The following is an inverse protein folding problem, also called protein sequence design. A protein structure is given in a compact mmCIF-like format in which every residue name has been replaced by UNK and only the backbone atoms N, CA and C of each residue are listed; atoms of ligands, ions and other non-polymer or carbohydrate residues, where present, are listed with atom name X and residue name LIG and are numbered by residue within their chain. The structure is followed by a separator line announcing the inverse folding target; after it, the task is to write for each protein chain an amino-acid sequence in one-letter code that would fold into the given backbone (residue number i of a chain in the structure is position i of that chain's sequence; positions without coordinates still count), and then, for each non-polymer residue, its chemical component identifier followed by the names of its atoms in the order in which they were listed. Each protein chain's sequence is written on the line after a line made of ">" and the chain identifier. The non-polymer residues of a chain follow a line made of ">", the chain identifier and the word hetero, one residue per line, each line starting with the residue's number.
data_IF_915388133953
#
_entry.id   IF_915388133953
#
_cell.length_a   1.000
_cell.length_b   1.000
_cell.length_c   1.000
_cell.angle_alpha   90.00
_cell.angle_beta   90.00
_cell.angle_gamma   90.00
#
_symmetry.space_group_name_H-M   'P 1'
#
loop_
_entity.id
_entity.type
_entity.pdbx_description
1 polymer ?
#
# COMPACT_ATOMS: atom_id res chain seq x y z
N UNK A 1 35.63 -21.75 12.70
CA UNK A 1 35.14 -21.62 13.63
C UNK A 1 33.69 -20.81 13.91
N UNK A 2 33.28 -21.04 13.03
CA UNK A 2 31.92 -20.14 13.36
C UNK A 2 30.72 -21.10 12.94
N UNK A 3 30.67 -22.32 12.61
CA UNK A 3 29.52 -23.31 12.76
C UNK A 3 28.93 -23.89 14.26
N UNK A 4 29.98 -23.65 15.36
CA UNK A 4 29.14 -24.42 16.46
C UNK A 4 28.79 -22.93 17.65
N UNK A 5 28.00 -21.90 17.11
CA UNK A 5 27.49 -20.76 18.06
C UNK A 5 26.33 -21.09 18.00
N UNK A 6 25.75 -21.58 16.52
CA UNK A 6 24.07 -22.01 16.17
C UNK A 6 23.20 -23.00 16.83
N UNK A 7 24.48 -24.01 17.17
CA UNK A 7 23.72 -24.73 17.81
C UNK A 7 23.23 -24.78 19.16
N UNK A 8 24.18 -24.47 19.95
CA UNK A 8 23.97 -24.33 21.55
C UNK A 8 22.98 -23.32 22.06
N UNK A 9 22.66 -22.21 21.33
CA UNK A 9 21.38 -21.18 21.44
C UNK A 9 20.02 -21.70 20.84
N UNK A 10 20.32 -22.97 20.22
CA UNK A 10 18.71 -23.91 20.09
C UNK A 10 18.67 -24.94 21.33
N UNK A 11 19.66 -25.69 21.56
CA UNK A 11 19.64 -26.59 23.37
C UNK A 11 19.16 -25.47 24.76
N UNK A 12 19.50 -24.30 24.62
CA UNK A 12 18.90 -23.61 25.92
C UNK A 12 17.57 -23.43 25.99
N UNK A 13 16.98 -22.75 24.56
CA UNK A 13 15.18 -22.70 25.03
C UNK A 13 14.61 -23.97 25.25
N UNK A 14 14.72 -25.00 24.69
CA UNK A 14 14.26 -26.24 25.33
C UNK A 14 14.29 -26.94 27.07
N UNK A 15 15.01 -26.45 27.72
CA UNK A 15 14.86 -26.85 29.05
C UNK A 15 14.48 -25.56 29.74
N UNK A 16 13.96 -24.53 29.39
CA UNK A 16 13.04 -23.88 30.21
C UNK A 16 11.14 -23.99 30.28
N UNK A 17 10.92 -24.73 29.24
CA UNK A 17 8.98 -25.12 29.38
C UNK A 17 9.17 -26.06 30.13
N UNK A 18 9.53 -27.07 31.34
CA UNK A 18 9.28 -27.89 31.78
C UNK A 18 8.88 -29.40 31.35
N UNK A 19 8.53 -28.98 30.10
CA UNK A 19 6.99 -30.58 29.68
C UNK A 19 8.37 -31.39 29.00
N UNK A 20 7.96 -32.81 30.07
CA UNK A 20 8.52 -33.90 29.69
C UNK A 20 7.78 -34.57 28.10
N UNK A 21 8.90 -35.52 27.85
CA UNK A 21 8.75 -36.12 26.40
C UNK A 21 7.46 -36.95 26.20
N UNK A 22 6.79 -37.41 27.72
CA UNK A 22 5.44 -37.72 27.80
C UNK A 22 4.34 -36.79 27.79
N UNK A 23 4.39 -35.60 27.93
CA UNK A 23 3.67 -34.52 27.76
C UNK A 23 3.42 -34.34 26.66
N UNK A 24 4.38 -33.99 25.84
CA UNK A 24 3.83 -34.15 24.18
C UNK A 24 3.37 -35.20 23.52
N UNK A 25 3.11 -36.13 23.79
CA UNK A 25 2.94 -37.53 23.33
C UNK A 25 1.36 -37.46 23.46
N UNK A 26 0.69 -36.66 24.86
CA UNK A 26 -1.00 -36.95 25.23
C UNK A 26 -1.19 -35.49 24.52
N UNK A 27 -0.14 -34.30 24.76
CA UNK A 27 -0.93 -33.38 23.69
C UNK A 27 -0.63 -33.58 22.24
N UNK A 28 -0.07 -34.28 21.54
CA UNK A 28 -0.29 -34.79 20.05
C UNK A 28 -1.70 -35.69 20.23
N UNK A 29 -2.08 -36.31 20.79
CA UNK A 29 -3.32 -37.49 20.76
C UNK A 29 -4.58 -36.42 21.18
N UNK A 30 -4.42 -35.28 21.54
CA UNK A 30 -5.53 -34.51 21.71
C UNK A 30 -5.32 -33.84 20.66
N UNK A 31 -4.64 -33.11 20.09
CA UNK A 31 -4.78 -32.93 18.89
C UNK A 31 -5.00 -33.56 17.54
N UNK A 32 -5.25 -34.84 17.56
CA UNK A 32 -5.47 -36.08 16.88
C UNK A 32 -6.95 -36.28 17.06
N UNK A 33 -7.49 -36.12 17.58
CA UNK A 33 -8.97 -35.86 18.24
C UNK A 33 -9.70 -34.70 18.03
N UNK A 34 -8.82 -33.84 17.59
CA UNK A 34 -10.10 -32.82 17.62
C UNK A 34 -10.06 -32.78 15.77
N UNK A 35 -11.47 -33.34 15.22
CA UNK A 35 -12.29 -33.44 14.35
C UNK A 35 -11.42 -32.14 13.23
N UNK A 36 -11.29 -32.62 12.14
CA UNK A 36 -11.27 -31.75 11.18
C UNK A 36 -12.11 -30.64 11.35
N UNK A 37 -12.00 -29.23 11.71
CA UNK A 37 -12.52 -28.24 11.37
C UNK A 37 -12.72 -28.24 10.08
N UNK A 38 -13.97 -28.10 9.67
CA UNK A 38 -14.62 -27.67 8.56
C UNK A 38 -14.13 -26.56 8.30
N UNK A 39 -13.56 -26.55 6.92
CA UNK A 39 -13.29 -25.31 6.57
C UNK A 39 -14.28 -24.02 6.76
N UNK A 40 -14.55 -23.71 7.62
CA UNK A 40 -14.82 -22.63 7.78
C UNK A 40 -14.98 -21.60 6.29
N UNK A 41 -15.89 -21.80 5.21
CA UNK A 41 -15.78 -21.15 4.09
C UNK A 41 -15.82 -19.45 4.73
N UNK A 42 -14.76 -19.09 4.32
CA UNK A 42 -14.55 -17.46 4.93
C UNK A 42 -15.53 -16.75 3.48
N UNK A 43 -16.96 -15.94 4.38
CA UNK A 43 -17.78 -15.80 3.77
C UNK A 43 -17.05 -14.90 2.56
N UNK A 44 -17.79 -15.19 1.42
CA UNK A 44 -17.07 -14.62 0.34
C UNK A 44 -17.23 -13.03 0.18
N UNK A 45 -16.51 -12.44 0.79
CA UNK A 45 -16.52 -10.45 0.98
C UNK A 45 -16.30 -10.04 -0.60
N UNK A 46 -17.66 -9.84 -0.91
CA UNK A 46 -17.61 -9.08 -2.56
C UNK A 46 -16.35 -8.45 -2.66
N UNK A 47 -15.63 -8.50 -3.99
CA UNK A 47 -14.29 -7.70 -4.05
C UNK A 47 -14.46 -6.34 -3.98
N UNK A 48 -13.35 -5.47 -3.56
CA UNK A 48 -14.10 -4.20 -4.11
C UNK A 48 -14.15 -4.02 -5.46
N UNK A 49 -14.96 -3.11 -5.78
CA UNK A 49 -14.97 -2.70 -7.18
C UNK A 49 -13.35 -2.00 -8.06
N UNK A 50 -12.59 -1.95 -7.27
CA UNK A 50 -11.28 -0.69 -7.05
C UNK A 50 -10.23 -2.07 -7.59
N UNK A 51 -10.32 -3.85 -7.35
CA UNK A 51 -9.94 -4.62 -7.76
C UNK A 51 -10.22 -5.22 -9.02
N UNK A 52 -8.85 -5.39 -10.16
CA UNK A 52 -9.12 -5.99 -11.26
C UNK A 52 -9.66 -7.26 -11.16
N UNK A 53 -10.37 -8.02 -12.40
CA UNK A 53 -11.31 -9.47 -12.29
C UNK A 53 -10.04 -10.38 -12.50
N UNK A 54 -9.69 -11.05 -11.23
CA UNK A 54 -8.70 -12.12 -11.69
C UNK A 54 -9.05 -13.65 -10.86
N UNK A 55 -8.67 -14.75 -11.30
CA UNK A 55 -8.66 -15.73 -10.36
C UNK A 55 -8.27 -16.24 -9.83
N UNK A 56 -8.43 -17.09 -8.74
CA UNK A 56 -8.00 -17.07 -7.39
C UNK A 56 -6.54 -18.03 -7.51
N UNK A 57 -5.38 -17.98 -6.74
CA UNK A 57 -4.18 -18.72 -6.71
C UNK A 57 -4.47 -19.64 -7.04
N UNK A 58 -3.49 -20.88 -7.47
CA UNK A 58 -3.19 -22.32 -7.60
C UNK A 58 -2.56 -22.81 -6.73
N UNK A 59 -2.46 -23.87 -6.19
CA UNK A 59 -1.53 -24.27 -4.90
C UNK A 59 -0.02 -24.49 -5.61
N UNK A 60 -0.23 -23.93 -6.86
CA UNK A 60 1.27 -24.51 -7.74
C UNK A 60 1.77 -23.02 -7.30
N UNK A 61 1.03 -22.08 -7.97
CA UNK A 61 2.10 -20.64 -7.21
C UNK A 61 1.79 -20.17 -6.13
N UNK A 62 1.13 -20.88 -4.79
CA UNK A 62 1.30 -20.46 -3.32
C UNK A 62 2.74 -21.28 -3.33
N UNK A 63 2.30 -22.39 -3.73
CA UNK A 63 3.86 -22.92 -3.24
C UNK A 63 5.02 -22.69 -3.60
N UNK A 64 5.24 -21.90 -4.71
CA UNK A 64 6.23 -21.22 -5.39
C UNK A 64 7.32 -19.96 -5.05
N UNK A 65 5.47 -19.10 -4.66
CA UNK A 65 6.11 -18.41 -3.90
C UNK A 65 6.36 -18.36 -2.30
N UNK A 66 5.70 -19.58 -1.87
CA UNK A 66 5.96 -19.60 -0.34
C UNK A 66 7.77 -19.82 -0.10
N UNK A 67 8.24 -21.29 -1.22
CA UNK A 67 9.26 -21.46 -1.49
C UNK A 67 10.39 -20.39 -1.47
N UNK A 68 10.11 -19.37 -2.82
CA UNK A 68 11.02 -18.32 -2.91
C UNK A 68 10.98 -17.02 -1.43
N UNK A 69 10.32 -17.09 -0.90
CA UNK A 69 10.74 -16.51 -0.06
C UNK A 69 10.99 -17.43 1.64
N UNK A 70 11.02 -18.69 1.80
CA UNK A 70 11.47 -19.25 2.61
C UNK A 70 12.81 -19.52 2.60
N UNK A 71 13.64 -19.47 1.42
CA UNK A 71 14.82 -19.36 1.15
C UNK A 71 15.43 -18.00 0.83
N UNK A 72 14.87 -16.97 0.68
CA UNK A 72 15.43 -15.72 1.24
C UNK A 72 16.15 -15.16 2.84
N UNK A 73 17.19 -15.09 2.37
CA UNK A 73 17.49 -14.51 4.44
C UNK A 73 17.30 -13.15 4.43
N UNK A 74 17.44 -11.98 3.09
CA UNK A 74 17.26 -10.90 3.09
C UNK A 74 16.30 -9.90 1.85
N UNK A 75 14.79 -10.77 2.17
CA UNK A 75 14.04 -10.63 1.25
C UNK A 75 13.99 -9.19 1.33
N UNK A 76 13.89 -8.43 0.20
CA UNK A 76 13.22 -7.18 -0.38
C UNK A 76 11.82 -6.89 -0.53
N UNK A 77 10.64 -6.58 -0.27
CA UNK A 77 9.39 -6.64 -0.84
C UNK A 77 9.41 -5.24 -1.04
N UNK A 78 8.76 -4.65 -2.15
CA UNK A 78 8.68 -3.88 -3.03
C UNK A 78 7.18 -3.56 -3.30
N UNK A 79 6.36 -2.84 -3.20
CA UNK A 79 4.64 -2.58 -3.40
C UNK A 79 4.78 -1.53 -3.92
N UNK A 80 3.50 -1.26 -4.81
CA UNK A 80 2.63 -0.50 -5.67
C UNK A 80 0.80 -0.10 -5.25
N UNK A 81 0.01 0.47 -5.84
CA UNK A 81 -1.01 0.91 -6.00
C UNK A 81 -2.30 -0.34 -6.18
N UNK A 82 -1.40 -1.10 -6.72
CA UNK A 82 -2.24 -2.80 -6.74
C UNK A 82 -2.44 -3.44 -5.15
N UNK A 83 -1.59 -3.11 -4.59
CA UNK A 83 -1.47 -3.77 -3.48
C UNK A 83 -2.66 -2.95 -2.57
N UNK A 84 -3.14 -2.32 -2.53
CA UNK A 84 -4.72 -1.21 -1.90
C UNK A 84 -5.52 -1.21 -2.60
N UNK A 85 -5.70 -1.83 -3.83
CA UNK A 85 -7.01 -2.06 -4.86
C UNK A 85 -7.80 -2.78 -3.80
N UNK A 86 -7.68 -4.00 -2.87
CA UNK A 86 -8.91 -4.62 -2.40
C UNK A 86 -9.06 -3.61 -1.21
N UNK A 87 -8.44 -2.44 -0.59
CA UNK A 87 -8.86 -1.73 0.23
C UNK A 87 -9.36 -0.39 -0.43
N UNK A 88 -10.03 -0.61 -1.27
CA UNK A 88 -11.17 0.14 -2.43
C UNK A 88 -9.93 1.20 -2.47
N UNK A 89 -9.07 1.23 -2.42
CA UNK A 89 -8.28 2.70 -3.39
C UNK A 89 -7.57 2.38 -5.08
N UNK A 90 -8.23 2.76 -6.02
CA UNK A 90 -7.86 2.39 -7.02
C UNK A 90 -6.43 2.71 -7.40
N UNK A 91 -6.02 1.67 -8.46
CA UNK A 91 -4.66 1.99 -8.80
C UNK A 91 -4.87 3.05 -9.97
N UNK A 92 -3.47 3.43 -10.48
CA UNK A 92 -3.13 4.19 -11.38
C UNK A 92 -3.42 3.18 -12.97
N UNK A 93 -3.18 2.37 -13.54
CA UNK A 93 -2.91 1.70 -14.73
C UNK A 93 -3.49 0.23 -15.02
N UNK A 94 -4.12 -0.03 -14.18
CA UNK A 94 -5.26 -1.19 -14.61
C UNK A 94 -6.79 -0.32 -15.18
N UNK A 95 -7.14 -1.02 -16.03
CA UNK A 95 -8.28 -0.89 -16.96
C UNK A 95 -9.16 -0.50 -16.29
N UNK A 96 -9.45 -0.49 -14.44
CA UNK A 96 -10.18 0.44 -13.44
C UNK A 96 -9.44 1.20 -13.03
N UNK A 97 -8.07 1.41 -13.40
CA UNK A 97 -7.13 2.80 -13.11
C UNK A 97 -7.66 4.26 -13.40
N UNK A 98 -6.88 4.97 -12.48
CA UNK A 98 -7.07 6.45 -12.59
C UNK A 98 -6.67 6.46 -14.26
N UNK A 99 -5.95 6.45 -14.66
CA UNK A 99 -5.63 6.84 -16.29
C UNK A 99 -6.22 6.52 -16.77
N UNK A 100 -6.56 5.40 -16.98
CA UNK A 100 -8.36 4.96 -17.80
C UNK A 100 -9.42 5.28 -17.97
N UNK A 101 -9.23 6.65 -17.55
CA UNK A 101 -10.52 7.75 -16.90
C UNK A 101 -10.33 9.10 -17.45
N UNK A 102 -8.55 8.84 -18.22
CA UNK A 102 -8.37 10.75 -18.62
C UNK A 102 -7.92 11.20 -17.16
N UNK A 103 -7.51 10.53 -16.28
CA UNK A 103 -6.96 11.48 -15.31
C UNK A 103 -5.81 11.88 -15.32
N UNK A 104 -5.15 13.46 -15.23
CA UNK A 104 -3.83 13.62 -14.92
C UNK A 104 -3.70 14.03 -13.41
N UNK A 105 -2.29 13.18 -13.08
CA UNK A 105 -1.67 13.87 -11.44
C UNK A 105 -0.94 15.33 -11.69
N UNK A 106 -1.50 16.34 -11.15
CA UNK A 106 -0.56 17.55 -10.94
C UNK A 106 0.56 17.24 -11.00
N UNK A 107 1.92 17.47 -11.66
CA UNK A 107 3.01 17.54 -11.56
C UNK A 107 3.77 18.76 -10.69
N UNK A 108 4.52 18.48 -10.09
CA UNK A 108 5.06 19.39 -9.21
C UNK A 108 5.33 20.65 -10.30
N UNK A 109 5.14 21.20 -11.06
CA UNK A 109 6.01 21.85 -11.68
C UNK A 109 4.24 23.00 -11.84
N UNK A 110 3.16 21.77 -12.12
CA UNK A 110 2.03 22.76 -12.28
C UNK A 110 1.30 23.78 -10.74
N UNK A 111 2.09 22.38 -9.33
CA UNK A 111 1.35 22.65 -7.96
C UNK A 111 2.68 24.17 -7.76
N UNK A 112 3.94 24.31 -8.28
CA UNK A 112 4.60 25.76 -8.04
C UNK A 112 3.91 26.62 -8.70
N UNK A 113 3.38 26.60 -9.94
CA UNK A 113 3.19 27.54 -10.80
C UNK A 113 2.47 28.39 -10.45
N UNK A 114 1.38 28.28 -9.99
CA UNK A 114 0.33 29.43 -8.81
C UNK A 114 -0.25 28.76 -8.25
N UNK A 115 -0.67 30.19 -7.37
CA UNK A 115 -1.54 29.62 -5.92
C UNK A 115 -3.08 28.92 -6.10
N UNK A 116 -3.64 29.12 -7.58
CA UNK A 116 -4.63 28.94 -8.04
C UNK A 116 -4.86 27.74 -7.78
N UNK A 117 -3.60 26.46 -8.39
CA UNK A 117 -3.08 25.25 -8.82
C UNK A 117 -3.06 24.66 -7.42
N UNK A 118 -2.35 25.40 -6.00
CA UNK A 118 -2.36 25.37 -5.12
C UNK A 118 -3.65 24.88 -4.21
N UNK A 119 -4.63 25.57 -4.71
CA UNK A 119 -5.61 26.11 -3.86
C UNK A 119 -7.05 24.52 -4.60
N UNK A 120 -6.61 24.25 -5.79
CA UNK A 120 -7.34 23.44 -6.28
C UNK A 120 -6.94 21.81 -5.49
N UNK A 121 -5.56 22.20 -5.79
CA UNK A 121 -4.88 20.95 -5.29
C UNK A 121 -5.58 20.56 -3.97
N UNK A 122 -5.60 21.35 -2.76
CA UNK A 122 -5.83 21.32 -1.33
C UNK A 122 -7.40 21.12 -1.08
N UNK A 123 -8.02 22.28 -1.81
CA UNK A 123 -9.32 21.49 -2.07
C UNK A 123 -10.07 20.15 -2.35
N UNK A 124 -8.97 19.17 -3.65
CA UNK A 124 -9.21 18.27 -3.77
C UNK A 124 -8.75 17.45 -2.52
N UNK A 125 -7.89 17.58 -2.40
CA UNK A 125 -7.16 16.60 -1.12
C UNK A 125 -8.14 16.95 -0.37
N UNK A 126 -8.37 17.78 0.42
CA UNK A 126 -9.52 18.24 1.56
C UNK A 126 -10.84 17.22 1.58
N UNK A 127 -11.64 17.73 0.40
CA UNK A 127 -12.67 16.41 0.65
C UNK A 127 -12.13 15.25 0.30
N UNK A 128 -11.60 14.68 -0.44
CA UNK A 128 -11.16 13.21 -0.50
C UNK A 128 -10.21 12.46 0.81
N UNK A 129 -9.32 13.47 1.63
CA UNK A 129 -9.12 12.96 3.19
C UNK A 129 -9.75 12.21 3.84
N UNK A 130 -10.49 12.40 4.20
CA UNK A 130 -11.34 11.59 5.11
C UNK A 130 -12.14 10.54 4.93
N UNK A 131 -12.26 9.96 3.66
CA UNK A 131 -12.54 8.66 3.04
C UNK A 131 -11.10 7.90 3.13
N UNK A 132 -10.26 8.48 2.60
CA UNK A 132 -8.56 7.73 2.10
C UNK A 132 -8.12 7.80 3.53
N UNK A 133 -8.15 8.43 4.53
CA UNK A 133 -7.23 8.06 5.60
C UNK A 133 -7.83 7.57 6.60
N UNK A 134 -9.28 7.99 6.97
CA UNK A 134 -10.42 7.37 8.29
C UNK A 134 -10.86 6.53 7.82
N UNK A 135 -11.43 6.27 6.37
CA UNK A 135 -12.62 4.88 5.98
C UNK A 135 -11.90 3.83 5.43
N UNK A 136 -10.48 3.73 5.04
CA UNK A 136 -9.74 3.23 4.30
C UNK A 136 -8.82 2.21 5.46
N UNK A 137 -9.50 1.21 4.98
CA UNK A 137 -7.95 -0.46 6.02
C UNK A 137 -7.27 -0.89 5.14
N UNK A 138 -6.29 -1.59 6.09
CA UNK A 138 -5.33 -2.48 5.44
C UNK A 138 -7.00 -3.55 4.80
N UNK A 139 -5.89 -4.50 3.73
CA UNK A 139 -6.76 -5.90 3.27
C UNK A 139 -5.58 -6.65 3.90
N UNK A 140 -6.28 -8.20 3.94
CA UNK A 140 -5.33 -9.28 3.79
C UNK A 140 -4.22 -9.24 3.04
N UNK A 141 -3.40 -8.84 2.21
CA UNK A 141 -2.15 -8.63 1.23
C UNK A 141 -1.28 -7.52 2.57
N UNK A 142 -1.73 -6.65 3.35
CA UNK A 142 -0.82 -5.54 4.21
C UNK A 142 -0.89 -6.81 5.52
N UNK A 143 -1.90 -7.11 5.96
CA UNK A 143 -1.93 -8.17 7.25
C UNK A 143 -0.93 -8.97 6.65
N UNK A 144 -0.74 -9.83 5.54
CA UNK A 144 0.07 -11.09 5.31
C UNK A 144 1.81 -10.20 5.12
N UNK A 145 1.63 -9.16 5.06
CA UNK A 145 3.20 -8.84 4.75
C UNK A 145 3.90 -8.78 5.83
N UNK A 146 2.69 -7.70 7.09
CA UNK A 146 3.46 -7.18 7.96
C UNK A 146 3.71 -9.02 8.91
N UNK A 147 2.92 -9.73 9.01
CA UNK A 147 3.18 -11.21 9.47
C UNK A 147 3.94 -11.57 8.76
N UNK A 148 4.69 -12.08 7.59
CA UNK A 148 6.05 -12.52 7.29
C UNK A 148 6.56 -11.37 7.62
N UNK A 149 7.02 -9.63 7.69
CA UNK A 149 7.82 -9.14 8.10
C UNK A 149 8.56 -9.75 9.34
N UNK A 150 7.38 -9.46 10.73
CA UNK A 150 6.96 -10.18 11.88
C UNK A 150 7.95 -11.00 12.35
N UNK A 151 7.67 -12.22 11.23
CA UNK A 151 8.09 -13.61 11.37
C UNK A 151 9.86 -13.90 10.67
N UNK A 152 10.26 -12.59 10.40
CA UNK A 152 11.61 -12.55 10.29
C UNK A 152 11.83 -12.79 8.59
N UNK A 153 10.69 -13.24 7.70
CA UNK A 153 11.01 -13.44 6.30
C UNK A 153 10.90 -12.08 5.01
N UNK A 154 10.53 -11.05 5.82
CA UNK A 154 10.72 -10.01 4.85
C UNK A 154 11.56 -9.11 5.82
N UNK A 155 12.63 -8.59 5.38
CA UNK A 155 13.80 -7.85 5.70
C UNK A 155 13.77 -6.80 5.49
N UNK A 156 13.00 -6.25 4.57
CA UNK A 156 12.36 -4.37 4.38
C UNK A 156 11.44 -4.66 3.12
N UNK A 157 11.03 -3.80 3.78
CA UNK A 157 9.53 -3.23 3.21
C UNK A 157 9.77 -1.92 2.23
N UNK A 158 9.78 -1.56 1.09
CA UNK A 158 9.54 -0.04 0.22
C UNK A 158 8.28 -0.28 -0.32
N UNK A 159 7.44 1.38 0.09
CA UNK A 159 6.13 1.38 -1.16
C UNK A 159 6.55 2.57 -1.30
N UNK A 160 5.58 2.39 -2.63
CA UNK A 160 5.25 3.61 -3.54
C UNK A 160 4.11 4.24 -3.39
N UNK A 161 3.00 3.67 -2.43
CA UNK A 161 1.80 4.01 -2.41
C UNK A 161 2.52 5.30 -0.51
N UNK A 162 1.01 6.43 -0.75
CA UNK A 162 1.20 7.22 0.50
C UNK A 162 0.19 7.32 1.28
N UNK A 163 -0.09 6.00 1.27
CA UNK A 163 -1.54 5.38 1.98
C UNK A 163 -1.78 5.49 3.32
N UNK A 164 0.19 4.90 3.60
CA UNK A 164 -0.07 4.38 4.95
C UNK A 164 -0.56 2.78 5.49
N UNK A 165 -1.07 2.22 4.41
CA UNK A 165 -1.96 1.35 5.13
C UNK A 165 -1.00 -0.05 5.80
N UNK A 166 0.54 -0.01 5.06
CA UNK A 166 1.11 -1.32 5.51
C UNK A 166 1.93 -0.79 7.16
N UNK A 167 1.74 0.42 7.19
CA UNK A 167 1.90 1.21 8.62
C UNK A 167 1.05 0.51 9.60
N UNK A 168 -0.27 0.90 8.84
CA UNK A 168 -1.98 0.96 9.49
C UNK A 168 -2.30 -0.75 9.86
N UNK A 169 -1.26 -1.76 9.00
CA UNK A 169 -1.28 -2.99 9.33
C UNK A 169 -0.29 -3.77 10.38
N UNK A 170 0.81 -2.37 10.98
CA UNK A 170 1.75 -3.19 11.49
C UNK A 170 3.02 -3.28 11.39
N UNK A 171 3.48 -3.10 10.23
CA UNK A 171 4.44 -3.06 9.15
C UNK A 171 5.53 -2.09 9.81
N UNK A 172 6.73 -2.18 10.00
CA UNK A 172 7.96 -1.70 10.89
C UNK A 172 8.49 -1.49 9.85
N UNK A 173 9.52 -0.62 9.68
CA UNK A 173 10.64 -0.04 9.26
C UNK A 173 10.20 0.12 7.62
N UNK A 174 9.07 0.51 7.47
CA UNK A 174 8.71 0.96 6.14
C UNK A 174 9.61 2.27 5.34
N UNK A 175 10.03 2.11 4.00
CA UNK A 175 10.03 3.35 3.42
C UNK A 175 9.60 3.76 2.34
N UNK A 176 8.46 4.74 2.63
CA UNK A 176 7.91 5.28 2.24
C UNK A 176 8.28 6.13 0.41
N UNK A 177 8.62 5.21 -0.39
CA UNK A 177 9.62 5.84 -1.81
C UNK A 177 8.90 7.15 -2.43
N UNK A 178 7.61 7.10 -1.91
CA UNK A 178 6.60 8.36 -2.44
C UNK A 178 6.82 9.35 -1.59
N UNK A 179 7.19 9.30 -0.29
CA UNK A 179 6.64 10.06 0.78
C UNK A 179 4.95 9.56 1.23
N UNK A 180 4.15 10.56 1.88
CA UNK A 180 3.32 10.31 2.45
C UNK A 180 2.06 11.43 2.22
N UNK A 181 0.49 11.31 2.36
CA UNK A 181 -0.36 11.97 2.22
C UNK A 181 -0.34 12.85 4.04
N UNK A 182 0.05 11.65 5.06
CA UNK A 182 -0.18 11.95 6.51
C UNK A 182 0.85 13.17 6.90
N UNK A 183 1.81 13.68 6.12
CA UNK A 183 2.13 14.51 6.23
C UNK A 183 2.43 16.34 5.78
N UNK A 184 2.86 17.15 5.98
CA UNK A 184 2.51 18.45 5.13
C UNK A 184 4.02 18.78 5.04
N UNK A 185 4.70 19.53 4.55
CA UNK A 185 5.87 19.94 4.52
C UNK A 185 5.66 21.90 3.87
N UNK A 186 6.17 22.32 4.48
CA UNK A 186 6.42 23.99 4.13
C UNK A 186 7.78 23.72 3.15
N UNK A 187 7.31 24.30 1.91
CA UNK A 187 8.43 24.65 0.94
C UNK A 187 9.63 25.54 0.79
N UNK A 188 9.28 26.53 1.68
CA UNK A 188 9.88 27.82 2.61
C UNK A 188 11.38 27.36 3.11
N UNK A 189 10.51 26.90 4.73
CA UNK A 189 11.62 26.31 5.86
C UNK A 189 11.77 24.93 6.26
N UNK A 190 10.60 24.03 5.35
CA UNK A 190 11.06 22.47 5.31
C UNK A 190 10.60 22.41 6.50
N UNK A 191 9.23 23.03 7.76
CA UNK A 191 9.08 22.49 8.13
C UNK A 191 7.66 21.29 8.10
N UNK A 192 7.86 20.41 9.22
CA UNK A 192 7.07 18.91 8.16
C UNK A 192 6.01 18.96 9.42
N UNK A 193 4.61 19.13 9.19
CA UNK A 193 3.50 18.89 10.39
C UNK A 193 2.36 17.87 9.43
N UNK A 194 1.97 17.19 10.62
CA UNK A 194 0.70 16.36 10.54
C UNK A 194 -0.39 16.92 9.44
N UNK A 195 -0.47 16.32 8.58
CA UNK A 195 -1.64 16.06 7.50
C UNK A 195 -3.07 16.35 8.54
N UNK A 196 -3.18 15.46 9.38
CA UNK A 196 -4.28 15.82 10.03
C UNK A 196 -4.90 16.61 11.31
N UNK A 197 -3.45 17.03 11.49
CA UNK A 197 -3.56 18.78 12.37
C UNK A 197 -3.84 19.68 10.72
N UNK A 198 -3.39 19.69 10.06
CA UNK A 198 -4.01 20.77 8.68
C UNK A 198 -5.15 20.39 8.19
N UNK A 199 -5.94 19.04 8.22
CA UNK A 199 -7.28 18.95 8.03
C UNK A 199 -7.99 19.74 9.26
N UNK A 200 -7.73 19.65 9.75
CA UNK A 200 -8.58 20.54 10.99
C UNK A 200 -8.45 22.24 10.75
N UNK A 201 -7.60 22.55 10.34
CA UNK A 201 -7.05 24.12 10.00
C UNK A 201 -8.04 24.38 8.71
N UNK A 202 -8.11 23.41 7.67
CA UNK A 202 -8.50 23.69 6.43
C UNK A 202 -10.41 23.32 7.16
N UNK A 203 -10.68 22.79 7.76
CA UNK A 203 -12.06 23.06 8.24
C UNK A 203 -12.74 23.92 8.52
N UNK A 204 -11.54 24.66 9.15
CA UNK A 204 -12.10 26.16 9.91
C UNK A 204 -12.52 27.15 9.14
N UNK A 205 -11.29 27.18 7.93
CA UNK A 205 -11.32 28.21 6.97
C UNK A 205 -12.36 27.66 5.77
N UNK A 206 -12.59 26.80 5.89
CA UNK A 206 -13.75 26.33 4.07
C UNK A 206 -14.80 25.50 5.12
N UNK A 207 -15.56 25.91 6.00
CA UNK A 207 -16.99 24.98 6.70
C UNK A 207 -17.92 24.81 5.13
N UNK A 208 -17.94 25.27 4.28
CA UNK A 208 -18.88 25.09 3.30
C UNK A 208 -18.73 24.49 2.22
N UNK A 209 -17.43 22.90 2.58
CA UNK A 209 -16.65 22.37 2.00
C UNK A 209 -17.21 20.68 2.92
N UNK A 210 -17.29 20.77 4.13
CA UNK A 210 -17.70 20.15 5.31
C UNK A 210 -18.55 18.96 4.86
N UNK A 211 -19.37 19.26 4.14
CA UNK A 211 -20.97 18.32 4.20
C UNK A 211 -20.50 17.73 2.96
N UNK A 212 -19.51 18.14 2.02
CA UNK A 212 -19.31 17.79 0.81
C UNK A 212 -18.23 16.10 0.90
N UNK A 213 -17.70 16.91 1.61
CA UNK A 213 -16.35 15.97 2.67
C UNK A 213 -16.65 14.55 3.25
N UNK A 214 -18.22 15.11 4.02
CA UNK A 214 -18.98 13.67 4.78
C UNK A 214 -19.77 12.96 3.68
N UNK A 215 -20.11 13.69 3.10
CA UNK A 215 -21.42 12.73 1.79
C UNK A 215 -20.20 12.07 1.20
N UNK A 216 -18.77 12.37 0.44
CA UNK A 216 -18.08 11.90 -0.19
C UNK A 216 -17.43 10.42 0.62
N UNK A 217 -17.42 10.94 2.03
CA UNK A 217 -16.57 9.40 3.05
C UNK A 217 -17.91 8.16 3.46
N UNK A 218 -19.18 8.98 3.12
CA UNK A 218 -19.99 8.09 3.36
C UNK A 218 -20.77 7.40 2.25
N UNK A 219 -20.33 7.64 1.18
CA UNK A 219 -20.53 7.37 -0.45
C UNK A 219 -20.16 5.94 -0.47
N UNK A 220 -20.98 4.79 -0.89
CA UNK A 220 -19.99 3.77 -1.72
C UNK A 220 -19.29 4.20 -2.73
N UNK A 221 -18.23 3.39 -3.11
CA UNK A 221 -17.39 3.44 -3.65
C UNK A 221 -18.15 3.21 -5.55
N UNK A 222 -17.62 4.29 -6.24
CA UNK A 222 -17.94 3.92 -7.12
C UNK A 222 -16.79 4.02 -8.55
N UNK A 223 -16.75 3.23 -9.19
CA UNK A 223 -15.30 3.50 -10.27
C UNK A 223 -15.82 4.41 -11.40
N UNK A 224 -14.99 4.96 -11.86
CA UNK A 224 -15.22 6.11 -13.23
C UNK A 224 -16.18 5.99 -14.12
N UNK A 225 -16.19 4.67 -14.41
CA UNK A 225 -16.76 3.72 -15.68
C UNK A 225 -18.11 3.71 -15.63
N UNK A 226 -18.59 3.56 -14.51
CA UNK A 226 -20.23 3.52 -13.78
C UNK A 226 -20.88 4.87 -14.20
N UNK A 227 -20.32 5.49 -15.04
CA UNK A 227 -21.27 6.50 -15.23
C UNK A 227 -21.89 6.74 -16.17
N UNK A 228 -22.53 5.52 -17.32
CA UNK A 228 -22.70 5.62 -18.27
C UNK A 228 -24.14 5.71 -18.18
N UNK A 229 -24.83 6.56 -18.53
CA UNK A 229 -26.02 7.14 -19.06
C UNK A 229 -27.18 6.11 -18.36
N UNK A 230 -27.57 6.66 -17.52
CA UNK A 230 -29.00 6.89 -16.94
C UNK A 230 -29.57 7.91 -15.55
N UNK A 231 -29.10 8.59 -16.04
CA UNK A 231 -29.21 9.82 -15.03
C UNK A 231 -30.57 10.53 -15.80
N UNK A 232 -31.66 10.44 -14.97
CA UNK A 232 -33.28 11.10 -15.33
C UNK A 232 -32.69 12.65 -14.53
N UNK A 233 -32.31 13.97 -15.33
CA UNK A 233 -32.39 14.32 -14.93
C UNK A 233 -33.11 15.36 -13.80
N UNK A 234 -32.55 15.14 -13.05
CA UNK A 234 -33.61 15.58 -11.71
C UNK A 234 -32.95 16.77 -11.03
N UNK A 235 -33.78 17.83 -11.50
CA UNK A 235 -33.55 19.01 -11.33
C UNK A 235 -33.15 19.32 -9.99
N UNK A 236 -32.29 19.16 -9.01
CA UNK A 236 -32.00 19.34 -7.74
C UNK A 236 -30.49 19.62 -7.61
N UNK A 237 -30.40 20.82 -8.01
CA UNK A 237 -29.32 21.63 -8.39
C UNK A 237 -28.49 22.08 -6.54
N UNK A 238 -28.70 21.12 -5.65
CA UNK A 238 -28.29 21.63 -4.21
C UNK A 238 -27.63 20.57 -3.86
N UNK A 239 -27.59 19.49 -4.30
CA UNK A 239 -26.42 18.16 -3.53
C UNK A 239 -25.99 17.47 -4.53
N UNK A 240 -24.13 17.73 -4.23
CA UNK A 240 -23.47 17.12 -4.58
C UNK A 240 -22.78 17.02 -6.25
N UNK A 241 -22.24 18.31 -6.67
CA UNK A 241 -21.11 18.13 -7.58
C UNK A 241 -19.66 17.91 -6.93
N UNK A 242 -19.45 16.44 -6.48
CA UNK A 242 -18.55 15.83 -6.06
C UNK A 242 -18.40 14.60 -6.15
N UNK A 243 -17.39 14.16 -7.65
CA UNK A 243 -17.65 12.86 -8.19
C UNK A 243 -17.17 11.85 -6.72
N UNK A 244 -17.89 10.88 -6.99
CA UNK A 244 -17.53 9.34 -6.35
C UNK A 244 -16.53 8.54 -6.50
N UNK A 245 -15.78 9.30 -7.50
CA UNK A 245 -14.28 8.56 -7.67
C UNK A 245 -13.20 8.84 -6.47
N UNK A 246 -12.52 8.13 -6.08
CA UNK A 246 -11.32 8.26 -5.27
C UNK A 246 -10.31 7.98 -6.06
N UNK A 247 -9.25 8.73 -5.96
CA UNK A 247 -7.87 8.48 -6.67
C UNK A 247 -7.04 7.74 -5.98
N UNK A 248 -5.64 7.58 -6.06
CA UNK A 248 -5.00 6.50 -5.49
C UNK A 248 -4.05 7.49 -4.46
N UNK A 249 -4.07 8.68 -4.88
CA UNK A 249 -3.17 9.65 -3.60
C UNK A 249 -4.45 10.21 -2.36
N UNK A 250 -5.37 9.51 -3.04
CA UNK A 250 -7.08 9.97 -1.91
C UNK A 250 -7.52 11.44 -2.20
N UNK A 251 -7.24 12.09 -2.99
CA UNK A 251 -7.88 13.26 -3.80
C UNK A 251 -9.40 13.15 -4.39
N UNK A 252 -10.23 13.65 -4.42
CA UNK A 252 -11.70 14.09 -4.76
C UNK A 252 -12.06 15.11 -5.97
N UNK A 253 -12.94 14.52 -7.06
CA UNK A 253 -12.86 15.76 -8.05
C UNK A 253 -13.74 16.52 -7.29
N UNK A 254 -13.85 18.06 -7.64
CA UNK A 254 -14.46 18.73 -7.18
C UNK A 254 -14.49 20.10 -8.29
N UNK A 255 -15.92 21.02 -7.69
CA UNK A 255 -16.31 21.72 -8.93
C UNK A 255 -14.79 22.90 -8.89
N UNK A 256 -15.12 23.77 -9.97
CA UNK A 256 -13.68 24.74 -10.06
C UNK A 256 -14.36 26.16 -9.40
N UNK A 257 -15.51 26.24 -9.31
CA UNK A 257 -15.94 27.55 -8.44
C UNK A 257 -15.12 27.35 -6.90
N UNK A 258 -15.90 26.04 -6.40
CA UNK A 258 -15.51 25.81 -5.15
C UNK A 258 -14.12 25.66 -4.44
N UNK A 259 -13.32 25.39 -5.84
CA UNK A 259 -11.73 25.23 -5.82
C UNK A 259 -11.09 26.44 -5.52
N UNK A 260 -11.83 27.59 -6.22
CA UNK A 260 -11.08 28.73 -6.76
C UNK A 260 -11.43 29.38 -5.25
N UNK A 261 -12.52 29.49 -4.46
CA UNK A 261 -12.78 30.09 -3.39
C UNK A 261 -12.09 29.19 -1.95
N UNK A 262 -11.35 28.22 -1.96
CA UNK A 262 -10.72 27.69 -1.04
C UNK A 262 -9.12 28.00 -0.54
N UNK A 263 -9.52 28.04 1.09
CA UNK A 263 -8.42 29.20 1.83
C UNK A 263 -7.34 27.77 2.11
N UNK A 264 -6.03 27.85 1.97
CA UNK A 264 -4.62 27.53 2.16
C UNK A 264 -4.54 28.62 3.66
N UNK A 265 -4.15 27.59 4.62
CA UNK A 265 -3.15 28.57 5.60
C UNK A 265 -1.78 28.72 5.31
N UNK A 266 -1.48 29.98 6.27
CA UNK A 266 0.18 29.85 5.54
C UNK A 266 0.99 28.91 6.57
N UNK A 267 2.01 29.04 6.39
CA UNK A 267 3.12 28.13 7.11
C UNK A 267 3.17 28.19 8.78
N UNK A 268 2.82 27.91 9.60
CA UNK A 268 2.64 28.30 11.32
C UNK A 268 3.92 28.48 11.44
N UNK A 269 5.01 28.02 11.10
CA UNK A 269 6.44 27.91 11.62
C UNK A 269 7.00 29.33 11.09
N UNK A 270 6.95 29.76 9.79
CA UNK A 270 7.12 30.64 9.42
C UNK A 270 6.36 31.88 8.72
N UNK A 271 5.31 31.88 8.88
CA UNK A 271 4.14 32.89 8.20
C UNK A 271 4.10 33.30 6.78
N UNK A 272 4.81 31.95 5.93
CA UNK A 272 4.92 32.21 4.58
C UNK A 272 4.76 30.77 4.12
N UNK A 273 5.78 30.85 3.09
CA UNK A 273 6.05 29.48 2.08
C UNK A 273 4.72 28.34 1.83
N UNK A 274 4.68 28.15 0.88
CA UNK A 274 3.44 27.02 -0.14
C UNK A 274 3.53 26.12 1.01
N UNK A 275 2.81 25.37 1.29
CA UNK A 275 2.09 24.33 2.22
C UNK A 275 2.28 23.06 0.69
N UNK A 276 2.72 22.05 1.14
CA UNK A 276 2.51 20.84 0.18
C UNK A 276 2.46 19.40 1.35
N UNK A 277 1.46 18.29 0.73
CA UNK A 277 1.88 17.08 0.93
C UNK A 277 3.52 16.62 0.85
N UNK A 278 3.59 15.72 1.67
CA UNK A 278 5.03 14.87 2.03
C UNK A 278 5.09 14.15 0.99
N UNK A 279 4.60 14.67 -0.58
CA UNK A 279 4.56 13.44 -1.55
C UNK A 279 5.08 14.00 -2.75
N UNK A 280 6.12 12.98 -3.13
CA UNK A 280 7.00 13.09 -4.68
C UNK A 280 5.91 13.23 -5.77
N UNK A 281 5.57 14.36 -6.06
CA UNK A 281 4.70 14.63 -7.32
C UNK A 281 5.34 14.24 -8.54
N UNK A 282 4.25 13.65 -9.88
CA UNK A 282 5.01 13.72 -10.85
C UNK A 282 6.21 14.69 -11.33
N UNK A 283 6.92 14.55 -11.97
CA UNK A 283 7.96 15.81 -12.18
C UNK A 283 8.65 15.86 -11.32
N UNK A 284 8.71 15.56 -10.02
CA UNK A 284 9.47 15.92 -8.97
C UNK A 284 10.66 14.48 -8.49
N UNK A 285 11.52 14.90 -7.87
CA UNK A 285 12.81 14.26 -7.16
C UNK A 285 12.36 13.53 -6.21
N UNK A 286 12.63 12.32 -6.02
CA UNK A 286 12.38 11.51 -4.69
C UNK A 286 14.05 12.12 -3.77
N UNK A 287 13.29 12.42 -2.73
CA UNK A 287 14.41 13.27 -1.56
C UNK A 287 15.94 11.98 -1.78
N UNK A 288 17.18 13.07 -1.76
CA UNK A 288 18.59 12.41 -1.37
C UNK A 288 18.61 11.12 -0.64
N UNK A 289 18.33 11.64 0.93
CA UNK A 289 17.98 10.46 1.59
C UNK A 289 17.21 9.53 1.44
N UNK A 290 16.30 9.42 0.95
CA UNK A 290 15.43 8.42 0.37
C UNK A 290 15.79 7.60 -0.41
N UNK A 291 16.40 7.73 -1.30
CA UNK A 291 17.08 7.41 -2.76
C UNK A 291 18.40 6.51 -2.25
N UNK A 292 19.02 7.17 -1.50
CA UNK A 292 20.25 6.14 -0.42
C UNK A 292 20.31 5.26 -0.21
N UNK A 293 18.76 5.61 1.36
CA UNK A 293 18.00 4.58 1.98
C UNK A 293 17.50 3.31 0.56
N UNK A 294 16.82 3.32 0.03
CA UNK A 294 16.26 2.54 -0.85
C UNK A 294 17.73 1.99 -1.86
N UNK A 295 18.53 2.57 -2.34
CA UNK A 295 19.58 1.98 -2.75
C UNK A 295 20.13 1.10 -2.15
N UNK A 296 20.49 1.04 -0.62
CA UNK A 296 21.18 0.32 0.04
C UNK A 296 20.54 -0.84 0.52
N UNK A 297 19.20 -0.98 0.67
CA UNK A 297 18.18 -1.52 0.70
C UNK A 297 18.02 -2.81 -0.16
N UNK A 298 18.43 -2.11 -1.67
CA UNK A 298 18.30 -3.02 -2.76
C UNK A 298 19.61 -3.76 -2.75
N UNK A 299 20.73 -3.11 -2.33
CA UNK A 299 21.82 -3.60 -2.64
C UNK A 299 22.66 -5.10 -1.68
N UNK A 300 21.45 -4.34 -0.49
CA UNK A 300 21.76 -5.77 0.49
C UNK A 300 20.94 -6.77 0.45
N UNK A 301 19.90 -6.62 -0.73
CA UNK A 301 19.16 -7.78 -0.93
C UNK A 301 19.79 -8.72 -1.39
N UNK A 302 19.36 -10.62 -1.11
CA UNK A 302 19.27 -11.49 -1.73
C UNK A 302 18.09 -11.72 -2.59
N UNK A 303 17.25 -11.06 -2.24
CA UNK A 303 15.53 -11.91 -3.59
C UNK A 303 14.72 -10.26 -3.08
N UNK A 304 14.41 -10.40 -4.26
CA UNK A 304 13.09 -8.93 -4.58
C UNK A 304 12.15 -9.67 -4.99
N UNK A 305 11.03 -8.98 -3.86
CA UNK A 305 9.89 -9.62 -4.12
C UNK A 305 9.05 -8.36 -4.51
N UNK A 306 8.16 -8.04 -5.39
CA UNK A 306 6.86 -7.24 -5.95
C UNK A 306 5.81 -7.61 -6.28
N UNK A 307 5.50 -6.76 -4.99
CA UNK A 307 4.15 -7.14 -4.59
C UNK A 307 2.68 -6.28 -5.35
N UNK A 308 2.16 -6.35 -6.19
CA UNK A 308 0.89 -4.83 -6.79
C UNK A 308 1.32 -3.68 -6.96
N UNK A 309 2.12 -4.12 -8.00
CA UNK A 309 3.20 -2.86 -8.66
C UNK A 309 3.35 -3.34 -10.03
N UNK A 310 3.24 -2.84 -10.83
CA UNK A 310 3.54 -2.32 -12.20
C UNK A 310 5.24 -2.21 -12.50
N UNK A 311 5.71 -1.75 -11.61
CA UNK A 311 7.40 -1.00 -11.33
C UNK A 311 7.17 0.22 -12.27
N UNK A 312 6.50 0.69 -12.79
CA UNK A 312 6.84 1.54 -13.87
C UNK A 312 7.47 2.75 -13.62
N UNK A 313 7.50 3.39 -12.32
CA UNK A 313 8.28 4.58 -12.01
C UNK A 313 9.70 4.35 -12.12
N UNK A 314 10.48 5.36 -12.88
CA UNK A 314 11.87 4.78 -12.68
C UNK A 314 12.67 4.90 -10.78
N UNK A 315 11.97 5.53 -10.62
CA UNK A 315 12.59 5.09 -9.05
C UNK A 315 12.27 4.08 -8.18
N UNK A 316 11.19 3.47 -8.55
CA UNK A 316 10.87 1.84 -7.80
C UNK A 316 11.84 0.31 -9.31
N UNK A 317 11.57 0.48 -10.32
CA UNK A 317 11.79 0.04 -11.45
C UNK A 317 13.57 -0.11 -11.48
N UNK A 318 14.13 0.65 -10.91
CA UNK A 318 15.87 0.36 -11.01
C UNK A 318 15.98 -0.43 -9.45
N UNK A 319 15.40 0.06 -8.65
CA UNK A 319 15.73 -1.01 -7.22
C UNK A 319 15.25 -2.46 -7.62
N UNK A 320 14.73 -2.80 -8.18
CA UNK A 320 14.58 -4.32 -9.15
C UNK A 320 15.54 -4.62 -10.15
N UNK A 321 15.70 -3.49 -10.89
CA UNK A 321 16.85 -3.70 -12.33
C UNK A 321 18.23 -3.89 -11.72
N UNK A 322 18.43 -3.09 -10.18
CA UNK A 322 19.46 -3.09 -10.16
C UNK A 322 20.33 -4.19 -9.02
N UNK A 323 19.37 -5.12 -8.53
CA UNK A 323 19.22 -6.07 -7.43
C UNK A 323 19.21 -7.39 -8.34
N UNK A 324 18.64 -7.20 -9.72
CA UNK A 324 18.46 -8.53 -10.56
C UNK A 324 20.19 -8.42 -11.37
N UNK A 325 20.54 -7.46 -11.49
CA UNK A 325 22.24 -7.13 -12.34
C UNK A 325 22.88 -7.70 -11.19
N UNK A 326 22.40 -8.02 -10.13
CA UNK A 326 23.48 -8.69 -9.19
C UNK A 326 23.60 -9.87 -8.92
N UNK A 327 22.16 -10.45 -9.70
CA UNK A 327 22.11 -11.70 -9.40
C UNK A 327 20.78 -11.97 -8.59
N UNK A 328 20.37 -11.01 -8.19
CA UNK A 328 19.20 -11.35 -6.81
C UNK A 328 18.20 -12.18 -7.64
N UNK A 329 17.75 -13.26 -7.28
CA UNK A 329 16.11 -13.74 -7.63
C UNK A 329 14.67 -12.69 -7.59
N UNK A 330 14.38 -12.54 -8.96
CA UNK A 330 13.10 -11.83 -8.76
C UNK A 330 11.76 -12.36 -8.75
N UNK A 331 10.83 -12.06 -7.60
CA UNK A 331 9.32 -12.62 -7.31
C UNK A 331 8.50 -11.50 -8.47
N UNK A 332 7.43 -12.07 -8.73
CA UNK A 332 6.21 -10.64 -9.01
C UNK A 332 5.03 -11.41 -8.70
N UNK A 333 3.82 -10.35 -7.42
CA UNK A 333 2.62 -10.69 -7.82
C UNK A 333 2.01 -9.59 -7.78
N UNK A 334 1.20 -10.08 -8.94
CA UNK A 334 0.20 -8.46 -9.32
C UNK A 334 -0.16 -9.34 -10.47
N UNK A 335 -2.07 -8.62 -10.48
CA UNK A 335 -2.47 -8.81 -12.12
C UNK A 335 -2.25 -7.59 -13.09
N UNK A 336 -1.78 -8.74 -13.97
CA UNK A 336 -1.24 -7.67 -14.75
C UNK A 336 -0.06 -7.58 -15.54
N UNK A 337 0.75 -7.08 -16.17
CA UNK A 337 2.05 -6.67 -16.69
C UNK A 337 3.02 -5.59 -15.55
N UNK A 338 4.07 -6.26 -16.02
CA UNK A 338 5.01 -5.00 -15.21
C UNK A 338 6.21 -4.79 -16.13
N UNK A 339 6.88 -3.69 -15.91
CA UNK A 339 8.04 -3.14 -16.21
C UNK A 339 9.45 -4.83 -16.13
N UNK A 340 9.28 -4.91 -15.03
CA UNK A 340 9.84 -6.07 -14.31
C UNK A 340 9.87 -7.60 -14.71
N UNK A 341 8.75 -7.98 -15.72
CA UNK A 341 8.41 -9.20 -15.98
C UNK A 341 10.22 -9.62 -16.88
N UNK A 342 10.25 -9.00 -17.59
CA UNK A 342 11.82 -9.36 -18.25
C UNK A 342 13.00 -9.77 -17.12
N UNK A 343 13.09 -10.05 -16.02
CA UNK A 343 13.64 -9.74 -14.93
C UNK A 343 13.32 -10.99 -14.01
N UNK A 344 12.12 -11.37 -14.40
CA UNK A 344 11.40 -11.97 -13.31
C UNK A 344 11.85 -13.66 -13.42
N UNK A 345 12.36 -14.61 -11.89
CA UNK A 345 12.58 -15.37 -12.20
C UNK A 345 11.43 -16.34 -11.62
N UNK A 346 10.09 -16.00 -11.00
CA UNK A 346 8.74 -16.34 -10.60
C UNK A 346 7.48 -15.06 -11.08
N UNK A 347 6.82 -14.98 -11.69
CA UNK A 347 5.66 -14.60 -11.81
C UNK A 347 3.94 -15.01 -11.83
N UNK A 348 3.69 -14.30 -10.91
CA UNK A 348 2.30 -14.89 -10.75
C UNK A 348 1.20 -13.74 -11.09
N UNK A 349 0.28 -14.35 -11.53
CA UNK A 349 -1.27 -13.29 -12.14
C UNK A 349 -2.24 -13.42 -11.51
N UNK A 350 -1.90 -12.78 -10.04
CA UNK A 350 -2.49 -13.07 -9.08
C UNK A 350 -3.29 -11.81 -7.95
N UNK A 351 -4.36 -11.58 -7.26
CA UNK A 351 -4.58 -10.56 -6.45
C UNK A 351 -3.83 -10.88 -5.10
N UNK A 352 -3.03 -9.75 -4.62
CA UNK A 352 -2.20 -9.84 -3.50
C UNK A 352 -3.21 -10.00 -1.72
N UNK A 353 -4.19 -9.97 -1.48
CA UNK A 353 -5.12 -10.14 -0.98
C UNK A 353 -5.74 -11.60 -0.82
N UNK A 354 -5.95 -11.87 -1.98
CA UNK A 354 -6.36 -13.51 -2.18
C UNK A 354 -4.67 -14.48 -1.96
N UNK A 355 -3.65 -14.03 -2.42
CA UNK A 355 -2.82 -15.21 -2.50
C UNK A 355 -1.80 -14.80 -0.57
N UNK A 356 -1.12 -13.32 -0.60
CA UNK A 356 -0.60 -13.80 0.26
C UNK A 356 -0.58 -14.35 1.57
N UNK A 357 -1.96 -14.38 2.31
CA UNK A 357 -2.53 -14.88 3.10
C UNK A 357 -2.14 -16.44 3.12
N UNK A 358 -2.74 -17.43 1.93
CA UNK A 358 -2.57 -18.58 1.38
C UNK A 358 -0.15 -18.73 1.36
N UNK A 359 0.38 -18.02 0.79
CA UNK A 359 1.33 -17.97 1.38
C UNK A 359 2.01 -17.84 2.70
N UNK A 360 1.75 -17.04 3.52
CA UNK A 360 2.08 -17.06 4.60
C UNK A 360 1.58 -18.62 5.80
N UNK A 361 0.58 -18.91 5.70
CA UNK A 361 0.58 -20.39 5.82
C UNK A 361 1.02 -21.55 5.38
N UNK A 362 1.40 -21.32 3.80
CA UNK A 362 2.29 -22.43 3.55
C UNK A 362 3.68 -22.14 4.43
N UNK A 363 4.19 -21.23 3.98
CA UNK A 363 5.72 -20.69 4.95
C UNK A 363 5.34 -21.08 6.46
N UNK A 364 4.57 -21.05 7.11
CA UNK A 364 4.59 -21.02 8.53
C UNK A 364 4.58 -22.84 8.71
N UNK A 365 3.78 -23.40 7.88
CA UNK A 365 4.05 -25.02 7.42
C UNK A 365 5.24 -26.09 7.42
N UNK A 366 5.89 -24.94 6.33
CA UNK A 366 7.64 -25.46 6.08
C UNK A 366 8.25 -25.56 7.15
N UNK A 367 8.16 -24.52 8.45
CA UNK A 367 8.92 -24.09 9.43
C UNK A 367 8.22 -25.53 10.29
N UNK A 368 7.06 -25.71 10.86
CA UNK A 368 6.48 -26.88 11.60
C UNK A 368 6.76 -27.92 10.99
N UNK A 369 7.39 -28.23 9.69
CA UNK A 369 7.76 -29.55 9.50
C UNK A 369 9.10 -29.84 9.29
N UNK A 370 9.80 -28.93 9.56
CA UNK A 370 10.83 -28.74 9.42
C UNK A 370 12.42 -29.76 8.02
N UNK A 371 11.91 -29.08 7.20
CA UNK A 371 12.16 -29.54 5.64
C UNK A 371 12.98 -28.55 5.30
#
# INVERSE_FOLDING_TARGET
>A
MTVVASALHRRSMALASGVTPAGWRQHRRRLEQMAPHRESAVPSRRRPLTAPDCDPPTAEEVRALADFISRSERLLVITGAGVSTESSVPDYRSPRGSYSTGFKPMTHQDFMRADENRRRYWARSFVGWKRFAERTRPNPAHDALAALQREGHVWRLITQNVDRLHHAAGSENVLELHGTTHEVICLACGDVSSRRRMQKTLERLNPGLIDAAEALASAPIRLPADESDDSDESDDATASNVSAAQRPDGDAEIDARRAASFEVPPCASCGGGPLKPKVVFFGDSVPAPVVADATAASEGADAVFVVGSSVSTFSAFRLVRDAAARGAPVAVLTAGETRADPLATLKVERLAGETLPRVLEAVRREQMWGY
#
